data_IF_593852269582
#
_entry.id   IF_593852269582
#
_cell.length_a   1.000
_cell.length_b   1.000
_cell.length_c   1.000
_cell.angle_alpha   90.00
_cell.angle_beta   90.00
_cell.angle_gamma   90.00
#
_symmetry.space_group_name_H-M   'P 1'
#
loop_
_entity.id
_entity.type
_entity.pdbx_description
1 polymer ?
#
# COMPACT_ATOMS: atom_id res chain seq x y z
N UNK A 1 -24.96 -6.06 9.89
CA UNK A 1 -24.49 -6.06 8.11
C UNK A 1 -22.97 -5.22 8.24
N UNK A 2 -22.48 -6.06 8.31
CA UNK A 2 -20.87 -5.39 8.29
C UNK A 2 -20.46 -4.72 6.63
N UNK A 3 -20.25 -3.40 6.38
CA UNK A 3 -19.89 -3.30 5.31
C UNK A 3 -18.26 -2.70 5.85
N UNK A 4 -17.79 -3.72 5.01
CA UNK A 4 -16.38 -4.36 4.82
C UNK A 4 -15.37 -3.18 4.33
N UNK A 5 -15.09 -2.32 4.65
CA UNK A 5 -14.15 -1.23 4.14
C UNK A 5 -12.94 -1.19 4.24
N UNK A 6 -11.96 -1.63 4.18
CA UNK A 6 -10.78 -1.65 4.34
C UNK A 6 -10.02 -0.45 3.91
N UNK A 7 -8.94 0.12 4.85
CA UNK A 7 -8.59 1.62 4.51
C UNK A 7 -6.96 1.32 3.81
N UNK A 8 -6.78 1.81 2.53
CA UNK A 8 -5.57 2.02 2.17
C UNK A 8 -4.60 3.31 1.87
N UNK A 9 -3.45 3.78 2.79
CA UNK A 9 -3.04 5.15 2.55
C UNK A 9 -1.71 4.79 2.10
N UNK A 10 -1.84 5.42 0.91
CA UNK A 10 -0.43 5.39 0.55
C UNK A 10 0.26 7.02 0.11
N UNK A 11 1.59 6.26 0.85
CA UNK A 11 2.71 7.96 0.59
C UNK A 11 3.67 7.70 -0.41
N UNK A 12 3.55 8.23 -1.73
CA UNK A 12 4.95 8.19 -2.09
C UNK A 12 6.01 8.65 -1.64
N UNK A 13 7.51 8.40 -1.91
CA UNK A 13 8.55 8.61 -1.06
C UNK A 13 8.97 10.24 -1.38
N UNK A 14 8.20 10.17 -2.73
CA UNK A 14 9.05 11.38 -3.23
C UNK A 14 8.36 13.13 -2.62
N UNK A 15 6.95 12.51 -1.84
CA UNK A 15 6.47 13.35 -1.36
C UNK A 15 6.22 13.58 0.56
N UNK A 16 7.34 12.43 0.78
CA UNK A 16 7.95 12.45 2.26
C UNK A 16 8.55 13.32 2.52
N UNK A 17 8.17 14.13 3.69
CA UNK A 17 9.25 15.45 3.97
C UNK A 17 10.69 14.77 4.45
N UNK A 18 11.84 15.20 4.18
CA UNK A 18 13.00 14.55 5.01
C UNK A 18 13.43 14.97 6.09
N UNK A 19 12.08 15.69 7.00
CA UNK A 19 12.26 15.60 8.49
C UNK A 19 11.73 14.18 8.98
N UNK A 20 12.03 14.33 10.26
CA UNK A 20 11.57 13.06 11.38
C UNK A 20 10.07 12.53 11.08
N UNK A 21 9.28 13.47 10.63
CA UNK A 21 7.88 13.34 10.43
C UNK A 21 7.50 12.17 9.77
N UNK A 22 6.97 11.11 10.97
CA UNK A 22 6.48 9.70 10.23
C UNK A 22 5.30 10.21 9.41
N UNK A 23 5.42 8.99 8.16
CA UNK A 23 4.06 9.29 7.04
C UNK A 23 3.20 9.37 7.51
N UNK A 24 2.38 8.68 8.70
CA UNK A 24 1.01 8.61 9.33
C UNK A 24 0.63 10.10 10.03
N UNK A 25 1.54 10.55 10.57
CA UNK A 25 1.32 12.06 11.10
C UNK A 25 1.59 13.07 10.23
N UNK A 26 1.69 12.88 8.63
CA UNK A 26 1.36 14.04 7.99
C UNK A 26 0.44 14.37 7.63
N UNK A 27 -1.24 13.50 7.82
CA UNK A 27 -2.31 13.67 7.17
C UNK A 27 -2.44 13.64 5.53
N UNK A 28 -1.66 13.50 4.90
CA UNK A 28 -1.64 14.01 3.41
C UNK A 28 -1.17 12.88 2.94
N UNK A 29 -1.34 11.42 2.98
CA UNK A 29 -1.65 10.22 2.24
C UNK A 29 -2.29 9.99 1.06
N UNK A 30 -2.13 9.50 0.06
CA UNK A 30 -3.54 9.35 -0.89
C UNK A 30 -4.08 8.06 -0.29
N UNK A 31 -5.75 8.60 -0.02
CA UNK A 31 -6.76 7.47 0.59
C UNK A 31 -7.85 6.53 -0.55
N UNK A 32 -7.70 5.36 -0.29
CA UNK A 32 -8.55 4.62 -0.87
C UNK A 32 -9.36 3.44 0.09
N UNK A 33 -10.20 2.93 -0.54
CA UNK A 33 -11.06 2.10 0.36
C UNK A 33 -11.29 0.95 -0.53
N UNK A 34 -11.40 -0.25 0.29
CA UNK A 34 -11.39 -1.59 -0.47
C UNK A 34 -12.44 -2.61 0.09
N UNK A 35 -13.13 -3.08 -0.42
CA UNK A 35 -14.11 -4.09 -0.09
C UNK A 35 -13.59 -5.44 0.97
N UNK A 36 -12.02 -6.17 0.01
CA UNK A 36 -11.63 -7.26 0.79
C UNK A 36 -9.93 -6.96 0.63
N UNK A 37 -9.02 -7.50 1.55
CA UNK A 37 -7.51 -7.41 1.89
C UNK A 37 -7.43 -9.03 1.80
N UNK A 38 -6.49 -9.56 0.97
CA UNK A 38 -6.00 -10.78 1.09
C UNK A 38 -4.90 -10.49 1.14
N UNK A 39 -4.11 -10.64 2.07
CA UNK A 39 -2.49 -10.28 1.76
C UNK A 39 -1.94 -11.97 2.79
N UNK A 40 -0.76 -12.73 1.66
CA UNK A 40 -0.26 -13.48 2.13
C UNK A 40 0.98 -13.14 1.37
N UNK A 41 1.87 -12.33 2.33
CA UNK A 41 3.17 -12.21 2.15
C UNK A 41 4.17 -13.75 2.11
N UNK A 42 4.53 -13.58 0.92
CA UNK A 42 5.39 -15.13 0.84
C UNK A 42 6.68 -14.98 1.48
N UNK A 43 7.42 -15.92 2.01
CA UNK A 43 8.99 -16.11 1.92
C UNK A 43 9.92 -16.20 1.10
N UNK A 44 10.93 -15.41 1.10
CA UNK A 44 11.65 -15.49 0.19
C UNK A 44 13.13 -15.39 0.94
N UNK A 45 14.30 -17.00 0.24
CA UNK A 45 15.49 -17.17 1.59
C UNK A 45 16.18 -15.98 0.17
N UNK A 46 16.94 -15.20 1.24
CA UNK A 46 18.20 -14.45 0.76
C UNK A 46 19.64 -14.60 1.54
N UNK A 47 20.86 -14.32 0.72
CA UNK A 47 21.77 -14.81 1.46
C UNK A 47 22.03 -13.27 2.33
N UNK A 48 20.88 -12.70 3.04
CA UNK A 48 21.10 -11.41 3.57
C UNK A 48 20.01 -11.93 4.99
N UNK A 49 19.90 -12.56 5.08
CA UNK A 49 18.56 -12.95 5.89
C UNK A 49 16.92 -12.98 5.26
N UNK A 50 15.76 -13.36 6.20
CA UNK A 50 14.93 -13.15 5.47
C UNK A 50 13.85 -11.93 4.74
N UNK A 51 13.35 -12.03 3.45
CA UNK A 51 13.21 -11.01 2.82
C UNK A 51 11.45 -11.60 2.52
N UNK A 52 10.63 -10.87 2.49
CA UNK A 52 9.45 -11.19 1.72
C UNK A 52 9.05 -10.51 0.55
N UNK A 53 8.20 -11.23 -0.47
CA UNK A 53 8.15 -10.82 -1.65
C UNK A 53 6.85 -10.38 -1.01
N UNK A 54 6.54 -9.05 -1.64
CA UNK A 54 5.15 -8.93 -1.71
C UNK A 54 4.51 -8.21 -3.21
N UNK A 55 3.65 -9.29 -3.53
CA UNK A 55 2.79 -8.77 -4.45
C UNK A 55 1.42 -8.93 -4.39
N UNK A 56 0.20 -8.28 -4.23
CA UNK A 56 -0.68 -7.78 -3.70
C UNK A 56 -1.34 -6.64 -4.57
N UNK A 57 -2.78 -7.45 -5.08
CA UNK A 57 -3.78 -6.59 -5.87
C UNK A 57 -4.94 -6.82 -5.23
N UNK A 58 -5.27 -5.25 -4.84
CA UNK A 58 -6.30 -4.93 -4.36
C UNK A 58 -7.53 -3.92 -5.05
N UNK A 59 -8.47 -4.01 -5.24
CA UNK A 59 -9.85 -3.75 -5.74
C UNK A 59 -10.16 -2.50 -5.12
N UNK A 60 -9.85 -1.18 -5.72
CA UNK A 60 -10.60 0.17 -4.52
C UNK A 60 -11.68 0.44 -5.72
N UNK A 61 -12.39 0.89 -4.40
CA UNK A 61 -14.09 1.52 -4.78
C UNK A 61 -13.47 3.21 -5.11
N UNK A 62 -14.50 3.97 -5.33
CA UNK A 62 -14.88 5.10 -5.84
C UNK A 62 -13.39 6.13 -5.96
N UNK A 63 -12.52 5.82 -6.58
CA UNK A 63 -11.17 6.72 -7.42
C UNK A 63 -11.55 7.46 -7.86
N UNK A 64 -10.62 8.77 -7.38
CA UNK A 64 -11.20 9.96 -8.78
C UNK A 64 -10.05 9.78 -10.06
N UNK A 65 -10.64 10.34 -11.15
CA UNK A 65 -9.49 9.87 -12.35
C UNK A 65 -8.66 10.85 -11.71
N UNK A 66 -8.03 11.63 -11.26
CA UNK A 66 -7.08 12.37 -11.17
C UNK A 66 -5.63 11.35 -10.45
N UNK A 67 -6.31 10.78 -9.61
CA UNK A 67 -5.26 9.68 -8.58
C UNK A 67 -5.11 8.63 -9.20
N UNK A 68 -5.78 7.86 -10.25
CA UNK A 68 -5.64 7.02 -11.53
C UNK A 68 -4.51 7.34 -12.20
N UNK A 69 -4.73 8.64 -12.71
CA UNK A 69 -3.46 9.05 -13.73
C UNK A 69 -2.49 9.70 -12.85
N UNK A 70 -2.28 9.73 -11.72
CA UNK A 70 -1.28 10.03 -10.89
C UNK A 70 -0.78 8.83 -10.55
N UNK A 71 -1.05 8.12 -10.04
CA UNK A 71 -0.47 6.38 -10.14
C UNK A 71 -0.32 5.43 -11.37
N UNK A 72 -0.63 5.85 -12.35
CA UNK A 72 -0.38 5.49 -14.23
C UNK A 72 0.71 4.54 -14.39
N UNK A 73 1.91 5.37 -13.65
CA UNK A 73 3.09 4.42 -13.32
C UNK A 73 3.65 3.95 -12.14
N UNK A 74 4.28 2.87 -11.91
CA UNK A 74 4.94 2.62 -10.78
C UNK A 74 6.01 3.83 -10.02
N UNK A 75 5.42 3.87 -8.23
CA UNK A 75 5.54 4.74 -7.89
C UNK A 75 6.47 4.08 -6.81
N UNK A 76 7.50 4.60 -5.96
CA UNK A 76 7.56 4.28 -4.78
C UNK A 76 7.27 4.66 -3.90
N UNK A 77 6.54 3.71 -3.06
CA UNK A 77 5.62 4.36 -1.98
C UNK A 77 5.98 3.43 -0.69
N UNK A 78 5.52 3.98 0.70
CA UNK A 78 5.00 3.60 1.71
C UNK A 78 3.68 3.32 1.84
N UNK A 79 2.92 1.90 2.11
CA UNK A 79 1.74 1.87 1.77
C UNK A 79 1.18 1.16 3.20
N UNK A 80 0.31 1.98 4.06
CA UNK A 80 -0.71 1.31 4.75
C UNK A 80 -1.83 1.22 4.73
N UNK A 81 -1.96 -0.36 5.32
CA UNK A 81 -3.31 -1.20 5.35
C UNK A 81 -3.88 -1.39 6.75
N UNK A 82 -5.08 -0.59 6.74
CA UNK A 82 -6.22 -0.54 7.98
C UNK A 82 -6.84 -1.92 7.55
N UNK A 83 -7.37 -2.84 8.91
CA UNK A 83 -8.26 -3.76 8.98
C UNK A 83 -9.36 -2.99 9.55
N UNK A 84 -10.73 -3.77 9.58
CA UNK A 84 -11.90 -3.10 9.91
C UNK A 84 -11.68 -3.08 11.96
N UNK A 85 -10.94 -3.53 12.34
CA UNK A 85 -10.34 -2.87 13.74
C UNK A 85 -9.11 -2.07 13.94
N UNK A 86 -9.11 -1.22 13.09
CA UNK A 86 -8.13 -0.10 13.45
C UNK A 86 -6.98 -0.61 13.02
N UNK A 87 -6.52 -1.50 13.00
CA UNK A 87 -5.12 -1.87 13.30
C UNK A 87 -4.25 -1.64 11.37
N UNK A 88 -3.12 -0.97 12.17
CA UNK A 88 -2.31 -0.81 10.78
C UNK A 88 -1.35 -1.29 10.65
N UNK A 89 -1.26 -1.81 8.95
CA UNK A 89 -0.05 -2.90 8.75
C UNK A 89 0.59 -1.93 7.54
N UNK A 90 2.13 -1.09 8.16
CA UNK A 90 3.00 -1.07 6.81
C UNK A 90 3.78 -2.48 5.75
N UNK A 91 3.53 -1.50 4.86
CA UNK A 91 4.01 -2.38 3.78
C UNK A 91 5.17 -1.60 2.81
N UNK A 92 6.24 -2.10 3.41
CA UNK A 92 7.53 -1.23 2.74
C UNK A 92 7.93 -0.51 3.90
N UNK A 93 9.11 0.34 3.58
CA UNK A 93 9.74 1.54 4.34
C UNK A 93 10.12 2.55 3.79
N UNK A 94 11.37 3.60 4.41
CA UNK A 94 11.89 4.47 3.30
C UNK A 94 12.81 4.13 3.41
N UNK A 95 13.81 3.07 3.23
CA UNK A 95 14.80 2.22 3.05
C UNK A 95 14.63 1.46 1.76
N UNK A 96 13.42 0.76 1.97
CA UNK A 96 13.28 -0.75 0.76
C UNK A 96 11.44 -0.14 0.90
N UNK A 97 10.89 0.91 -0.07
CA UNK A 97 10.03 1.08 -0.51
C UNK A 97 9.03 0.09 -1.46
N UNK A 98 8.11 0.43 -1.09
CA UNK A 98 7.00 -0.57 -2.33
C UNK A 98 6.37 -0.21 -3.76
N UNK A 99 6.91 -0.43 -4.76
CA UNK A 99 6.38 0.22 -5.83
C UNK A 99 4.15 0.31 -5.75
N UNK A 100 4.12 1.04 -6.13
CA UNK A 100 2.37 1.03 -6.69
C UNK A 100 2.26 1.65 -7.35
N UNK A 101 1.43 1.25 -8.41
CA UNK A 101 0.30 1.43 -9.23
C UNK A 101 -1.01 1.42 -9.28
N UNK A 102 -1.47 2.06 -10.25
CA UNK A 102 -3.22 2.00 -10.10
C UNK A 102 -3.68 2.06 -11.75
N UNK A 103 -4.87 0.77 -12.03
CA UNK A 103 -4.85 1.39 -13.24
C UNK A 103 -6.45 1.01 -12.76
N UNK A 104 -7.17 1.12 -14.52
CA UNK A 104 -8.72 0.70 -14.34
C UNK A 104 -9.00 -0.84 -14.14
N UNK A 105 -10.20 -0.53 -13.36
CA UNK A 105 -10.53 -2.09 -13.72
C UNK A 105 -12.30 -2.44 -13.79
N UNK A 106 -12.65 -2.41 -14.94
CA UNK A 106 -14.13 -2.30 -14.74
C UNK A 106 -14.47 -0.73 -14.27
N UNK A 107 -15.74 -0.79 -13.70
CA UNK A 107 -16.14 0.22 -13.40
C UNK A 107 -15.73 0.59 -11.89
N UNK A 108 -14.41 0.51 -11.70
CA UNK A 108 -13.42 0.42 -10.59
C UNK A 108 -11.92 0.94 -10.68
N UNK A 109 -11.11 0.63 -9.78
CA UNK A 109 -9.92 0.81 -9.64
C UNK A 109 -8.79 -0.22 -9.46
N UNK A 110 -8.07 -0.81 -9.98
CA UNK A 110 -7.34 -1.87 -9.31
C UNK A 110 -5.79 -1.38 -8.83
N UNK A 111 -5.55 -1.31 -7.70
CA UNK A 111 -4.24 -0.95 -6.80
C UNK A 111 -3.75 -2.65 -6.81
N UNK A 112 -2.25 -2.03 -7.41
CA UNK A 112 -1.27 -3.26 -7.28
C UNK A 112 -0.15 -2.75 -6.47
N UNK A 113 0.45 -3.62 -5.56
CA UNK A 113 1.53 -3.57 -4.57
C UNK A 113 2.86 -4.27 -4.84
N UNK A 114 4.00 -4.34 -5.12
CA UNK A 114 4.67 -5.35 -5.56
C UNK A 114 6.31 -4.27 -4.57
N UNK A 115 6.91 -5.47 -4.20
CA UNK A 115 8.04 -5.11 -3.70
C UNK A 115 8.92 -6.41 -3.09
N UNK A 116 9.70 -6.17 -1.66
CA UNK A 116 10.36 -7.13 -0.99
C UNK A 116 9.89 -5.84 0.24
N UNK A 117 10.10 -6.57 1.68
CA UNK A 117 10.42 -6.43 2.62
C UNK A 117 11.05 -7.09 3.65
N UNK A 118 12.05 -6.49 4.64
CA UNK A 118 12.61 -7.13 5.58
C UNK A 118 11.34 -7.84 7.12
N UNK A 119 10.85 -6.79 6.86
CA UNK A 119 9.39 -6.70 8.15
C UNK A 119 8.31 -7.33 7.44
N UNK A 120 8.03 -8.65 8.17
CA UNK A 120 6.47 -9.00 7.79
C UNK A 120 5.89 -7.99 8.40
N UNK A 121 4.66 -7.65 7.31
CA UNK A 121 3.23 -7.31 7.21
C UNK A 121 2.58 -8.19 8.21
N UNK A 122 2.04 -7.90 9.64
CA UNK A 122 1.23 -8.51 10.02
C UNK A 122 1.20 -9.98 11.01
N UNK A 123 1.44 -9.67 12.10
CA UNK A 123 1.43 -10.67 13.25
C UNK A 123 0.44 -10.33 14.07
#
# INVERSE_FOLDING_TARGET
MKEFANKVEIFPVAEIPSSNIFPWDMGAGHLFYTDDVLFTPSPSVSDAGKIYSINMDLILNEVDIKEVEFFSMPRKSIVFISDDDGIKYQVGDRYIPVFVHISKYLNRAKLYIEGKTVCLPFK
#
